data_IF_398343587557
#
_entry.id   IF_398343587557
#
_cell.length_a   1.000
_cell.length_b   1.000
_cell.length_c   1.000
_cell.angle_alpha   90.00
_cell.angle_beta   90.00
_cell.angle_gamma   90.00
#
_symmetry.space_group_name_H-M   'P 1'
#
loop_
_entity.id
_entity.type
_entity.pdbx_description
1 polymer ?
#
# COMPACT_ATOMS: atom_id res chain seq x y z
N UNK A 1 12.04 -12.57 -10.86
CA UNK A 1 12.48 -13.86 -11.32
C UNK A 1 11.58 -15.41 -11.37
N UNK A 2 11.98 -15.61 -12.44
CA UNK A 2 11.35 -17.12 -12.92
C UNK A 2 11.95 -18.52 -12.30
N UNK A 3 11.30 -19.52 -11.74
CA UNK A 3 11.96 -20.36 -11.21
C UNK A 3 11.09 -21.61 -12.14
N UNK A 4 11.85 -22.31 -13.42
CA UNK A 4 11.12 -23.17 -14.16
C UNK A 4 12.73 -23.67 -15.32
N UNK A 5 12.65 -25.12 -15.63
CA UNK A 5 13.22 -25.62 -16.55
C UNK A 5 12.61 -25.98 -18.07
N UNK A 6 11.25 -25.37 -17.53
CA UNK A 6 10.48 -25.63 -18.74
C UNK A 6 10.66 -24.64 -20.08
N UNK A 7 11.20 -24.76 -21.29
CA UNK A 7 11.94 -23.57 -22.21
C UNK A 7 10.61 -22.97 -22.59
N UNK A 8 9.85 -23.70 -22.87
CA UNK A 8 8.37 -23.19 -23.71
C UNK A 8 7.71 -22.27 -22.67
N UNK A 9 7.59 -22.35 -21.24
CA UNK A 9 6.54 -21.40 -19.99
C UNK A 9 8.01 -20.09 -20.13
N UNK A 10 9.26 -20.79 -20.27
CA UNK A 10 10.25 -19.47 -19.86
C UNK A 10 9.82 -18.62 -21.44
N UNK A 11 9.69 -19.00 -22.11
CA UNK A 11 9.18 -17.88 -23.42
C UNK A 11 8.44 -17.14 -23.51
N UNK A 12 7.31 -17.92 -22.78
CA UNK A 12 5.90 -17.09 -23.05
C UNK A 12 6.06 -16.07 -21.22
N UNK A 13 6.99 -16.80 -20.30
CA UNK A 13 6.84 -15.65 -19.52
C UNK A 13 7.73 -14.35 -19.83
N UNK A 14 9.19 -14.61 -20.45
CA UNK A 14 9.72 -13.50 -20.78
C UNK A 14 9.26 -12.47 -22.44
N UNK A 15 8.27 -12.91 -22.60
CA UNK A 15 7.31 -12.08 -23.26
C UNK A 15 6.59 -11.54 -22.36
N UNK A 16 5.48 -11.84 -21.75
CA UNK A 16 5.01 -10.96 -20.98
C UNK A 16 5.47 -10.01 -20.27
N UNK A 17 7.18 -10.54 -19.51
CA UNK A 17 7.61 -9.67 -18.34
C UNK A 17 7.98 -8.44 -19.37
N UNK A 18 8.62 -8.77 -20.67
CA UNK A 18 9.14 -7.45 -21.98
C UNK A 18 8.05 -7.06 -22.23
N UNK A 19 6.63 -7.49 -22.33
CA UNK A 19 5.61 -6.21 -22.62
C UNK A 19 5.58 -5.14 -21.27
N UNK A 20 5.24 -5.72 -20.29
CA UNK A 20 5.38 -5.08 -18.91
C UNK A 20 6.78 -4.22 -18.87
N UNK A 21 7.93 -4.40 -19.51
CA UNK A 21 9.10 -3.86 -19.28
C UNK A 21 9.79 -3.84 -18.16
N UNK A 22 10.16 -5.17 -17.25
CA UNK A 22 10.84 -5.67 -16.32
C UNK A 22 11.92 -6.51 -17.20
N UNK A 23 12.97 -6.72 -16.21
CA UNK A 23 14.15 -7.61 -16.10
C UNK A 23 13.87 -8.66 -15.72
N UNK A 24 13.77 -9.66 -16.50
CA UNK A 24 13.72 -11.28 -16.22
C UNK A 24 14.81 -11.61 -15.64
N UNK A 25 15.22 -12.23 -14.86
CA UNK A 25 16.07 -13.32 -14.36
C UNK A 25 15.34 -14.54 -13.87
N UNK A 26 15.92 -15.23 -14.83
CA UNK A 26 15.42 -17.19 -15.05
C UNK A 26 16.12 -17.64 -14.30
N UNK A 27 15.85 -19.10 -13.48
CA UNK A 27 16.89 -19.95 -13.06
C UNK A 27 16.15 -21.47 -13.48
N UNK A 28 16.92 -22.78 -13.77
CA UNK A 28 16.39 -23.60 -13.52
C UNK A 28 15.50 -24.38 -12.87
N UNK A 29 16.24 -24.66 -12.02
CA UNK A 29 16.23 -25.07 -10.31
C UNK A 29 15.98 -24.38 -9.25
N UNK A 30 15.23 -24.66 -8.41
CA UNK A 30 15.09 -23.95 -6.87
C UNK A 30 16.63 -23.78 -5.86
N UNK A 31 17.65 -24.39 -6.44
CA UNK A 31 19.02 -24.30 -5.95
C UNK A 31 19.28 -23.43 -6.02
N UNK A 32 19.23 -23.54 -7.68
CA UNK A 32 19.85 -21.52 -7.90
C UNK A 32 18.89 -20.39 -7.71
N UNK A 33 17.38 -20.87 -7.34
CA UNK A 33 16.87 -19.68 -7.09
C UNK A 33 16.93 -19.23 -5.76
N UNK A 34 17.54 -20.10 -4.61
CA UNK A 34 17.52 -19.98 -3.48
C UNK A 34 18.66 -18.66 -3.02
N UNK A 35 19.59 -18.26 -3.59
CA UNK A 35 20.25 -16.69 -3.23
C UNK A 35 19.74 -15.90 -3.18
N UNK A 36 18.57 -15.75 -4.51
CA UNK A 36 17.73 -14.42 -4.85
C UNK A 36 16.19 -14.57 -4.28
N UNK A 37 15.79 -15.85 -3.82
CA UNK A 37 14.52 -15.74 -3.54
C UNK A 37 13.42 -14.69 -2.59
N UNK A 38 14.57 -14.08 -1.55
CA UNK A 38 14.34 -13.75 -0.91
C UNK A 38 14.16 -11.60 -0.95
N UNK A 39 15.40 -11.41 -1.90
CA UNK A 39 15.20 -10.50 -2.72
C UNK A 39 15.06 -10.11 -4.12
N UNK A 40 14.36 -10.88 -4.58
CA UNK A 40 13.20 -10.70 -5.62
C UNK A 40 12.03 -9.64 -6.07
N UNK A 41 11.77 -8.73 -6.52
CA UNK A 41 10.76 -8.19 -6.30
C UNK A 41 9.10 -9.48 -6.39
N UNK A 42 9.58 -9.87 -7.23
CA UNK A 42 8.49 -11.21 -8.06
C UNK A 42 8.93 -12.33 -8.00
N UNK A 43 8.40 -13.58 -7.47
CA UNK A 43 9.20 -15.04 -7.51
C UNK A 43 7.50 -15.68 -8.47
N UNK A 44 8.15 -15.91 -9.23
CA UNK A 44 7.21 -16.88 -10.57
C UNK A 44 7.72 -18.05 -10.63
N UNK A 45 6.82 -18.76 -10.46
CA UNK A 45 7.50 -21.08 -10.44
C UNK A 45 6.72 -21.16 -11.72
N UNK A 46 7.30 -22.27 -12.50
CA UNK A 46 6.61 -23.01 -13.10
C UNK A 46 6.10 -24.43 -12.93
N UNK A 47 5.17 -24.68 -13.49
CA UNK A 47 4.38 -25.69 -13.61
C UNK A 47 5.03 -26.93 -13.74
N UNK A 48 6.84 -27.08 -13.91
CA UNK A 48 7.31 -28.02 -13.64
C UNK A 48 8.16 -28.41 -12.24
N UNK A 49 7.85 -26.96 -11.05
CA UNK A 49 8.04 -27.04 -9.92
C UNK A 49 7.51 -27.78 -8.67
N UNK A 50 8.34 -28.45 -7.98
CA UNK A 50 7.27 -29.70 -6.74
C UNK A 50 7.84 -29.25 -5.68
N UNK A 51 8.68 -28.24 -4.99
CA UNK A 51 9.59 -27.54 -4.16
C UNK A 51 9.23 -26.89 -4.13
N UNK A 52 9.61 -26.00 -3.18
CA UNK A 52 10.27 -24.66 -2.73
C UNK A 52 11.62 -24.34 -1.73
N UNK A 53 11.78 -23.54 -1.62
CA UNK A 53 13.15 -23.94 -0.60
C UNK A 53 12.47 -23.30 1.31
N UNK A 54 13.07 -23.45 1.77
CA UNK A 54 12.77 -23.59 3.07
C UNK A 54 12.30 -22.09 4.13
N UNK A 55 12.32 -21.20 3.29
CA UNK A 55 12.55 -19.60 3.26
C UNK A 55 11.35 -18.81 2.89
N UNK A 56 10.68 -18.20 3.73
CA UNK A 56 9.08 -18.03 4.15
C UNK A 56 8.39 -17.53 3.02
N UNK A 57 9.09 -16.97 1.55
CA UNK A 57 8.46 -15.99 1.00
C UNK A 57 7.65 -17.08 0.02
N UNK A 58 6.36 -17.05 0.31
CA UNK A 58 5.75 -18.11 -0.71
C UNK A 58 5.71 -17.31 -2.13
N UNK A 59 5.90 -18.03 -3.14
CA UNK A 59 5.98 -17.27 -4.62
C UNK A 59 4.68 -16.79 -5.15
N UNK A 60 4.71 -15.53 -5.63
CA UNK A 60 4.36 -15.15 -5.59
C UNK A 60 2.85 -15.32 -6.75
N UNK A 61 3.30 -15.70 -7.67
CA UNK A 61 2.50 -16.47 -8.85
C UNK A 61 3.47 -17.99 -9.47
N UNK A 62 2.33 -18.51 -9.40
CA UNK A 62 2.53 -20.19 -10.12
C UNK A 62 2.10 -19.92 -11.58
N UNK A 63 3.15 -20.22 -12.40
CA UNK A 63 3.01 -20.73 -13.80
C UNK A 63 2.20 -22.06 -14.77
N UNK A 64 1.58 -21.28 -15.64
CA UNK A 64 1.47 -23.14 -16.00
C UNK A 64 0.60 -22.68 -18.06
N UNK A 65 0.63 -23.85 -18.19
CA UNK A 65 0.15 -23.71 -19.64
C UNK A 65 -1.23 -24.47 -19.59
N UNK A 66 -2.16 -23.77 -20.81
CA UNK A 66 -3.39 -24.39 -20.88
C UNK A 66 -3.79 -25.55 -21.21
N UNK A 67 -4.31 -26.49 -20.49
CA UNK A 67 -4.26 -27.75 -20.21
C UNK A 67 -4.11 -28.45 -18.99
N UNK A 68 -3.17 -27.43 -18.20
CA UNK A 68 -2.07 -27.70 -16.58
C UNK A 68 -3.77 -27.65 -15.70
N UNK A 69 -4.68 -26.71 -16.07
CA UNK A 69 -5.66 -25.86 -15.04
C UNK A 69 -5.98 -26.51 -13.94
N UNK A 70 -6.40 -27.59 -13.70
CA UNK A 70 -6.98 -28.43 -12.33
C UNK A 70 -5.49 -29.10 -11.48
N UNK A 71 -4.57 -29.85 -12.45
CA UNK A 71 -3.56 -29.45 -11.37
C UNK A 71 -2.35 -28.78 -10.89
N UNK A 72 -2.65 -27.79 -11.87
CA UNK A 72 -1.84 -26.49 -11.69
C UNK A 72 -2.41 -25.77 -10.19
N UNK A 73 -3.77 -26.02 -9.78
CA UNK A 73 -4.22 -25.24 -8.83
C UNK A 73 -4.20 -26.42 -7.72
N UNK A 74 -3.99 -27.42 -7.71
CA UNK A 74 -3.60 -28.22 -6.50
C UNK A 74 -2.03 -28.33 -6.43
N UNK A 75 -1.22 -28.12 -7.39
CA UNK A 75 0.04 -27.21 -7.21
C UNK A 75 0.39 -26.44 -6.49
N UNK A 76 -0.58 -25.07 -7.00
CA UNK A 76 -0.49 -23.87 -6.30
C UNK A 76 -0.90 -23.99 -5.19
N UNK A 77 -1.60 -24.89 -4.17
CA UNK A 77 -2.17 -25.14 -2.82
C UNK A 77 -0.94 -25.44 -2.22
N UNK A 78 -0.40 -26.89 -2.70
CA UNK A 78 0.72 -27.98 -2.19
C UNK A 78 1.98 -26.75 -2.39
N UNK A 79 2.37 -25.88 -2.80
CA UNK A 79 3.16 -25.10 -2.85
C UNK A 79 3.12 -23.81 -1.99
N UNK A 80 1.67 -23.40 -1.43
CA UNK A 80 1.48 -22.20 -1.31
C UNK A 80 1.38 -20.87 -2.08
N UNK A 81 1.31 -21.52 -3.16
CA UNK A 81 1.32 -19.94 -4.05
C UNK A 81 0.57 -18.83 -3.84
N UNK A 82 0.51 -17.79 -3.87
CA UNK A 82 -0.73 -17.03 -3.26
C UNK A 82 -1.36 -16.56 -4.73
N UNK A 83 -0.95 -17.31 -6.15
CA UNK A 83 -1.53 -16.69 -7.10
C UNK A 83 -1.33 -18.17 -8.29
N UNK A 84 -2.38 -17.80 -9.05
CA UNK A 84 -2.04 -19.00 -10.56
C UNK A 84 -2.20 -18.21 -11.71
N UNK A 85 -1.41 -18.36 -12.59
CA UNK A 85 -1.90 -18.06 -14.12
C UNK A 85 -1.55 -18.77 -14.92
N UNK A 86 -2.59 -19.15 -16.02
CA UNK A 86 -2.85 -19.96 -16.70
C UNK A 86 -2.42 -19.65 -18.11
N UNK A 87 -1.30 -19.90 -19.01
CA UNK A 87 -0.70 -19.28 -20.06
C UNK A 87 -1.45 -19.85 -20.59
N UNK A 88 -2.02 -19.06 -22.54
CA UNK A 88 -1.95 -17.77 -23.26
C UNK A 88 -3.06 -16.88 -21.91
N UNK A 89 -3.83 -17.34 -21.89
CA UNK A 89 -4.88 -17.06 -20.55
C UNK A 89 -4.86 -15.98 -20.20
N UNK A 90 -4.00 -16.01 -18.84
CA UNK A 90 -3.89 -15.41 -17.98
C UNK A 90 -2.73 -14.40 -18.63
N UNK A 91 -2.56 -14.22 -19.57
CA UNK A 91 -0.90 -13.55 -19.79
C UNK A 91 -1.55 -11.86 -19.69
N UNK A 92 -2.20 -11.35 -20.01
CA UNK A 92 -2.76 -9.53 -19.60
C UNK A 92 -3.03 -9.33 -18.33
N UNK A 93 -3.48 -10.57 -17.44
CA UNK A 93 -3.33 -10.55 -16.24
C UNK A 93 -2.02 -10.48 -15.65
N UNK A 94 -1.26 -11.33 -15.77
CA UNK A 94 0.68 -11.14 -15.14
C UNK A 94 1.08 -9.97 -15.79
N UNK A 95 1.06 -9.54 -17.01
CA UNK A 95 1.58 -8.16 -17.32
C UNK A 95 1.30 -7.19 -16.15
N UNK A 96 -0.18 -7.22 -16.44
CA UNK A 96 -0.43 -6.19 -15.31
C UNK A 96 -0.16 -6.21 -13.51
N UNK A 97 -0.55 -7.79 -13.27
CA UNK A 97 0.08 -7.91 -11.33
C UNK A 97 2.09 -7.48 -11.66
N UNK A 98 3.04 -7.61 -12.75
CA UNK A 98 4.33 -7.34 -12.74
C UNK A 98 4.50 -6.21 -12.86
N UNK A 99 3.68 -5.20 -13.55
CA UNK A 99 3.79 -4.00 -13.85
C UNK A 99 3.16 -3.19 -12.51
N UNK A 100 2.54 -3.24 -11.93
CA UNK A 100 2.04 -3.07 -10.09
C UNK A 100 3.09 -3.45 -9.09
N UNK A 101 3.74 -4.74 -9.12
CA UNK A 101 4.68 -5.41 -8.01
C UNK A 101 6.10 -4.87 -8.67
N UNK A 102 6.50 -4.36 -9.43
CA UNK A 102 7.76 -3.62 -9.79
C UNK A 102 7.60 -2.56 -8.55
N UNK A 103 9.08 -2.64 -7.66
CA UNK A 103 9.52 -1.31 -6.97
C UNK A 103 9.27 -0.39 -8.09
N UNK A 104 8.90 0.87 -7.47
CA UNK A 104 8.44 1.63 -8.12
C UNK A 104 10.14 2.45 -8.97
N UNK A 105 9.46 2.86 -10.33
CA UNK A 105 10.35 3.30 -10.66
C UNK A 105 10.79 5.04 -9.59
N UNK A 106 11.95 5.52 -9.86
CA UNK A 106 12.40 6.48 -9.20
C UNK A 106 11.62 7.48 -8.90
N UNK A 107 10.54 7.38 -7.82
CA UNK A 107 9.62 8.41 -7.23
C UNK A 107 9.26 8.35 -5.98
N UNK A 108 8.19 8.82 -5.63
CA UNK A 108 8.35 9.26 -4.44
C UNK A 108 7.39 7.65 -3.31
N UNK A 109 7.71 7.67 -1.69
CA UNK A 109 7.07 6.62 -1.24
C UNK A 109 5.38 6.83 -1.57
N UNK A 110 4.52 5.72 -1.36
CA UNK A 110 3.79 5.68 -1.44
C UNK A 110 2.97 4.24 -0.39
N UNK A 111 2.80 5.17 0.94
CA UNK A 111 2.27 4.67 2.12
C UNK A 111 0.83 4.87 2.35
N UNK A 112 0.57 3.41 2.12
CA UNK A 112 -0.96 3.21 2.50
C UNK A 112 -1.58 2.69 4.13
N UNK A 113 -2.09 3.66 4.12
CA UNK A 113 -2.88 3.52 5.70
C UNK A 113 -4.26 3.36 5.52
N UNK A 114 -4.67 2.04 6.51
CA UNK A 114 -5.93 1.12 7.11
C UNK A 114 -6.13 1.16 8.09
N UNK A 115 -7.00 1.01 8.77
CA UNK A 115 -7.46 0.84 10.41
C UNK A 115 -8.10 -0.79 10.58
N UNK A 116 -7.37 -1.28 11.22
CA UNK A 116 -7.50 -2.53 11.56
C UNK A 116 -8.71 -2.85 12.05
N UNK A 117 -9.38 -1.99 12.64
CA UNK A 117 -10.94 -1.71 13.04
C UNK A 117 -11.74 -0.51 12.53
N UNK A 118 -12.58 -0.38 12.38
CA UNK A 118 -13.78 0.83 12.63
C UNK A 118 -13.01 2.29 14.09
N UNK A 119 -13.38 3.01 13.59
CA UNK A 119 -12.67 4.42 14.64
C UNK A 119 -11.07 3.89 15.47
N UNK A 120 -9.95 3.16 14.37
CA UNK A 120 -8.61 2.78 14.80
C UNK A 120 -7.96 3.88 14.69
N UNK A 121 -8.31 5.15 14.19
CA UNK A 121 -7.34 6.35 13.78
C UNK A 121 -6.10 6.21 12.42
N UNK A 122 -6.72 5.53 11.46
CA UNK A 122 -5.59 5.52 10.36
C UNK A 122 -6.13 6.98 9.75
N UNK A 123 -7.36 8.05 9.34
CA UNK A 123 -7.30 9.11 9.22
C UNK A 123 -6.25 9.70 9.34
N UNK A 124 -6.25 9.69 11.68
CA UNK A 124 -5.44 10.40 11.97
C UNK A 124 -3.81 10.60 11.96
N UNK A 125 -3.79 9.22 11.66
CA UNK A 125 -2.25 8.81 11.82
C UNK A 125 -1.77 9.22 10.56
N UNK A 126 -2.35 8.91 9.39
CA UNK A 126 -2.51 10.15 7.71
C UNK A 126 -2.22 11.32 8.04
N UNK A 127 -3.10 12.12 8.34
CA UNK A 127 -2.71 13.20 8.58
C UNK A 127 -1.73 13.60 9.46
N UNK A 128 -1.28 12.83 10.71
CA UNK A 128 -0.08 13.61 10.98
C UNK A 128 1.18 12.83 10.27
N UNK A 129 0.79 11.91 10.05
CA UNK A 129 2.27 11.32 8.91
C UNK A 129 2.69 12.32 8.06
N UNK A 130 1.81 12.51 7.37
CA UNK A 130 1.77 13.49 6.42
C UNK A 130 2.51 14.81 6.76
N UNK A 131 1.46 15.79 7.70
CA UNK A 131 2.21 16.78 8.44
C UNK A 131 3.82 16.57 9.19
N UNK A 132 3.92 15.87 9.55
CA UNK A 132 5.48 15.30 9.97
C UNK A 132 6.51 15.50 9.39
N UNK A 133 5.91 14.45 7.99
CA UNK A 133 6.79 14.41 6.55
C UNK A 133 6.66 15.72 6.29
N UNK A 134 5.98 16.81 6.16
CA UNK A 134 6.30 18.36 5.52
C UNK A 134 7.17 18.24 5.96
N UNK A 135 7.17 18.67 7.62
CA UNK A 135 7.78 19.54 8.13
C UNK A 135 9.39 19.29 8.38
N UNK A 136 9.69 17.75 8.07
CA UNK A 136 10.94 17.37 7.33
C UNK A 136 11.22 18.02 6.13
N UNK A 137 10.21 18.77 5.56
CA UNK A 137 10.95 19.77 4.42
C UNK A 137 10.33 18.41 3.10
N UNK A 138 9.94 17.73 3.26
CA UNK A 138 9.62 16.79 1.82
C UNK A 138 8.34 16.93 1.20
N UNK A 139 8.06 17.08 -0.14
CA UNK A 139 7.28 17.50 -0.94
C UNK A 139 6.14 15.87 -0.76
N UNK A 140 5.05 16.74 0.23
CA UNK A 140 4.31 15.40 0.89
C UNK A 140 2.69 15.60 -0.24
N UNK A 141 2.31 14.39 -0.54
CA UNK A 141 0.63 14.56 -0.69
C UNK A 141 -0.18 13.51 -0.06
N UNK A 142 -1.06 13.89 0.99
CA UNK A 142 -2.35 12.92 1.32
C UNK A 142 -3.22 12.84 0.01
N UNK A 143 -4.01 11.72 0.28
CA UNK A 143 -5.18 11.15 -0.75
C UNK A 143 -6.30 10.45 -0.12
N UNK A 144 -6.92 11.15 0.19
CA UNK A 144 -8.35 10.16 0.63
C UNK A 144 -8.87 9.36 -0.13
N UNK A 145 -8.78 7.93 0.19
CA UNK A 145 -9.29 6.98 -0.57
C UNK A 145 -10.49 6.15 -0.28
N UNK A 146 -11.06 6.93 0.64
CA UNK A 146 -12.62 6.08 1.52
C UNK A 146 -13.55 7.12 1.07
N UNK A 147 -14.25 7.04 0.12
CA UNK A 147 -15.57 7.67 -0.94
C UNK A 147 -16.59 7.83 0.40
N UNK A 148 -16.37 7.44 0.94
CA UNK A 148 -17.61 7.16 2.13
C UNK A 148 -16.86 7.64 3.75
N UNK A 149 -15.89 7.99 3.51
CA UNK A 149 -15.23 8.93 4.93
C UNK A 149 -15.63 10.07 5.24
N UNK A 150 -16.45 10.94 4.43
CA UNK A 150 -17.03 12.58 4.65
C UNK A 150 -16.20 13.51 4.40
N UNK A 151 -14.78 13.09 3.81
CA UNK A 151 -14.28 13.91 3.23
C UNK A 151 -12.85 14.08 4.19
N UNK A 152 -11.34 13.88 3.67
CA UNK A 152 -10.72 14.59 4.85
C UNK A 152 -10.64 16.44 5.36
N UNK A 153 -10.82 16.91 3.98
CA UNK A 153 -11.22 18.46 4.26
C UNK A 153 -11.74 18.65 5.37
N UNK A 154 -12.47 18.39 6.05
CA UNK A 154 -13.19 18.38 7.15
C UNK A 154 -12.56 18.87 8.16
N UNK A 155 -11.92 17.89 8.56
CA UNK A 155 -10.52 17.61 9.55
C UNK A 155 -9.46 18.35 9.30
N UNK A 156 -9.11 18.93 8.07
CA UNK A 156 -8.41 19.98 7.87
C UNK A 156 -8.59 21.22 7.37
N UNK A 157 -9.93 21.76 7.81
CA UNK A 157 -10.41 23.43 7.91
C UNK A 157 -10.17 23.67 6.58
N UNK A 158 -10.41 22.46 5.40
CA UNK A 158 -10.04 22.79 4.12
C UNK A 158 -10.64 22.77 2.51
N UNK A 159 -12.37 22.75 3.09
CA UNK A 159 -13.41 22.80 2.33
C UNK A 159 -13.12 24.06 1.37
N UNK A 160 -12.81 25.59 1.98
CA UNK A 160 -13.11 26.61 1.15
C UNK A 160 -11.81 26.55 0.41
N UNK A 161 -10.78 25.77 0.10
CA UNK A 161 -9.32 25.81 -0.07
C UNK A 161 -9.72 25.57 -1.95
N UNK A 162 -8.91 26.61 -2.67
CA UNK A 162 -9.26 26.70 -4.07
C UNK A 162 -8.33 25.07 -4.52
N UNK A 163 -8.63 24.48 -5.24
CA UNK A 163 -8.12 23.63 -6.07
C UNK A 163 -8.72 22.07 -6.52
N UNK A 164 -7.99 20.87 -6.76
CA UNK A 164 -8.72 19.65 -7.42
C UNK A 164 -9.46 18.95 -6.15
N UNK A 165 -10.69 18.39 -6.52
CA UNK A 165 -11.28 16.81 -5.46
C UNK A 165 -11.08 15.48 -6.70
N UNK A 166 -11.28 14.83 -6.01
CA UNK A 166 -11.51 14.08 -6.61
C UNK A 166 -12.72 13.76 -8.03
N UNK A 167 -14.15 14.81 -7.45
CA UNK A 167 -14.86 14.33 -8.77
C UNK A 167 -13.98 15.70 -9.71
N UNK A 168 -13.24 16.69 -9.59
CA UNK A 168 -12.76 16.99 -10.81
C UNK A 168 -12.08 16.20 -11.51
N UNK A 169 -11.54 15.03 -11.47
CA UNK A 169 -10.87 14.61 -12.17
C UNK A 169 -10.85 12.63 -12.65
N UNK A 170 -12.94 13.42 -12.32
CA UNK A 170 -13.22 11.79 -13.07
C UNK A 170 -13.47 11.78 -14.41
N UNK A 171 -13.61 12.69 -15.21
CA UNK A 171 -13.34 13.11 -16.49
C UNK A 171 -11.84 12.72 -16.89
N UNK A 172 -10.87 13.14 -16.45
CA UNK A 172 -9.48 12.56 -16.55
C UNK A 172 -9.22 11.73 -17.45
N UNK A 173 -8.84 11.76 -18.04
CA UNK A 173 -8.58 10.29 -19.68
C UNK A 173 -6.93 10.80 -19.71
N UNK A 174 -6.12 9.36 -19.91
CA UNK A 174 -4.84 9.34 -20.10
C UNK A 174 -3.70 9.62 -18.94
N UNK A 175 -2.43 9.93 -19.74
CA UNK A 175 -1.76 9.83 -18.43
C UNK A 175 -1.65 11.56 -17.87
N UNK A 176 -1.62 11.57 -16.54
CA UNK A 176 -1.34 12.94 -15.54
C UNK A 176 -0.14 13.41 -15.29
N UNK A 177 -0.10 14.64 -15.93
CA UNK A 177 1.90 15.29 -15.90
C UNK A 177 1.46 15.66 -14.27
N UNK A 178 2.74 15.06 -13.52
CA UNK A 178 2.73 15.02 -11.90
C UNK A 178 2.96 16.78 -11.63
N UNK A 179 3.58 17.61 -12.27
CA UNK A 179 4.04 18.99 -12.08
C UNK A 179 2.49 19.47 -12.01
N UNK A 180 1.31 19.43 -12.86
CA UNK A 180 0.56 20.08 -13.11
C UNK A 180 -0.77 19.54 -12.14
N UNK A 181 -0.30 17.99 -11.87
CA UNK A 181 -1.12 17.24 -10.63
C UNK A 181 -1.01 18.41 -9.68
N UNK A 182 0.33 18.65 -9.13
CA UNK A 182 0.84 19.28 -7.94
C UNK A 182 0.54 20.94 -8.11
N UNK A 183 0.56 21.44 -9.02
CA UNK A 183 -0.22 22.68 -8.86
C UNK A 183 -1.59 23.13 -9.20
N UNK A 184 -2.11 21.64 -8.94
CA UNK A 184 -3.84 22.08 -8.86
C UNK A 184 -4.02 21.37 -7.96
N UNK A 185 -3.43 20.86 -6.91
CA UNK A 185 -3.91 20.02 -5.80
C UNK A 185 -3.86 21.75 -4.86
N UNK A 186 -5.21 21.45 -3.90
CA UNK A 186 -5.46 22.17 -2.30
C UNK A 186 -4.04 21.70 -1.46
N UNK A 187 -3.75 22.65 -0.56
CA UNK A 187 -2.76 22.58 0.15
C UNK A 187 -3.07 22.77 1.59
N UNK A 188 -2.77 22.00 2.65
CA UNK A 188 -3.46 22.26 4.02
C UNK A 188 -2.09 21.58 4.72
N UNK A 189 -1.69 22.33 5.83
CA UNK A 189 -0.51 22.16 7.20
C UNK A 189 0.75 21.64 6.41
N UNK A 190 0.90 22.47 5.01
CA UNK A 190 2.65 22.36 4.61
C UNK A 190 2.59 20.96 3.62
N UNK A 191 1.64 20.47 3.17
CA UNK A 191 0.91 19.24 2.51
C UNK A 191 0.21 19.42 1.39
N UNK A 192 0.10 18.76 0.26
CA UNK A 192 -0.47 18.81 -0.59
C UNK A 192 -1.71 17.98 -0.43
N UNK A 193 -3.34 18.03 -0.46
CA UNK A 193 -4.03 16.73 -0.79
C UNK A 193 -5.20 16.64 -1.43
N UNK A 194 -5.55 15.37 -1.80
CA UNK A 194 -6.79 15.02 -2.55
C UNK A 194 -7.69 14.53 -2.06
N UNK A 195 -8.75 15.24 -1.85
CA UNK A 195 -9.91 15.12 -0.82
C UNK A 195 -11.31 14.19 -1.66
N UNK A 196 -12.61 13.79 -0.79
CA UNK A 196 -13.43 13.54 -1.25
C UNK A 196 -14.35 14.92 -1.00
N UNK A 197 -15.21 15.32 -1.18
CA UNK A 197 -15.82 16.72 -0.99
C UNK A 197 -16.43 16.01 0.80
N UNK A 198 -16.76 17.19 1.70
CA UNK A 198 -17.61 16.74 2.58
C UNK A 198 -18.92 17.22 2.59
N UNK A 199 -19.25 16.85 1.07
CA UNK A 199 -21.01 17.16 0.99
C UNK A 199 -21.48 15.86 1.41
N UNK A 200 -23.26 16.54 1.18
CA UNK A 200 -24.28 15.37 1.57
C UNK A 200 -24.45 14.48 0.03
N UNK A 201 -23.60 15.40 -1.01
CA UNK A 201 -23.96 14.74 -2.45
C UNK A 201 -23.14 13.48 -2.62
N UNK A 202 -24.22 12.70 -3.72
CA UNK A 202 -23.19 11.26 -3.95
C UNK A 202 -22.21 11.89 -4.64
N UNK A 203 -20.82 11.27 -4.46
CA UNK A 203 -19.60 11.44 -5.25
C UNK A 203 -19.68 10.89 -6.43
N UNK A 204 -19.70 11.37 -8.02
CA UNK A 204 -19.20 10.48 -8.97
C UNK A 204 -18.06 9.46 -8.88
N UNK A 205 -18.41 8.57 -9.56
CA UNK A 205 -18.01 7.09 -9.68
C UNK A 205 -16.38 8.17 -10.31
N UNK A 206 -15.11 7.64 -9.66
CA UNK A 206 -13.84 7.76 -10.73
C UNK A 206 -13.51 6.34 -10.83
N UNK A 207 -13.07 6.11 -12.19
CA UNK A 207 -12.78 4.96 -12.77
C UNK A 207 -11.51 4.32 -11.88
N UNK A 208 -11.13 3.23 -11.60
CA UNK A 208 -10.12 2.32 -11.31
C UNK A 208 -8.78 3.03 -11.88
N UNK A 209 -8.74 3.09 -13.94
CA UNK A 209 -8.17 3.71 -14.18
C UNK A 209 -7.32 5.01 -13.77
N UNK A 210 -8.48 6.34 -14.01
CA UNK A 210 -8.20 7.34 -13.14
C UNK A 210 -7.39 7.48 -11.86
N UNK A 211 -8.09 6.68 -11.10
CA UNK A 211 -7.06 6.53 -10.09
C UNK A 211 -5.92 5.79 -9.70
N UNK A 212 -5.37 4.71 -10.81
CA UNK A 212 -4.53 4.17 -11.06
C UNK A 212 -3.18 5.07 -12.17
N UNK A 213 -4.23 6.31 -12.63
CA UNK A 213 -2.87 7.49 -13.03
C UNK A 213 -3.18 8.77 -12.45
N UNK A 214 -3.85 8.97 -11.08
CA UNK A 214 -3.33 9.95 -10.63
C UNK A 214 -2.22 9.46 -9.14
N UNK A 215 -2.63 7.83 -8.82
CA UNK A 215 -1.85 7.90 -7.93
C UNK A 215 -0.31 7.78 -8.90
N UNK A 216 0.25 6.81 -9.93
CA UNK A 216 1.51 7.31 -10.75
C UNK A 216 1.93 8.49 -11.09
N UNK A 217 1.04 9.47 -11.46
CA UNK A 217 1.65 11.04 -11.61
C UNK A 217 2.14 11.35 -9.89
N UNK A 218 1.09 10.96 -8.69
CA UNK A 218 1.74 11.49 -7.21
C UNK A 218 2.64 11.15 -7.01
N UNK A 219 3.37 9.56 -7.40
CA UNK A 219 4.41 9.00 -7.33
C UNK A 219 5.47 9.70 -7.89
N UNK A 220 5.40 10.32 -8.85
CA UNK A 220 6.25 11.33 -9.49
C UNK A 220 6.84 12.61 -9.35
N UNK A 221 5.15 13.05 -8.79
CA UNK A 221 5.60 14.35 -8.16
C UNK A 221 5.82 14.81 -6.79
N UNK A 222 6.04 13.91 -6.18
CA UNK A 222 5.55 13.78 -4.42
C UNK A 222 7.22 12.88 -4.41
N UNK A 223 7.99 13.23 -2.53
CA UNK A 223 8.52 12.55 -2.03
C UNK A 223 7.72 11.33 -1.50
N UNK A 224 6.49 11.52 -0.89
CA UNK A 224 6.05 10.90 0.08
C UNK A 224 4.64 11.21 0.10
N UNK A 225 3.89 9.92 -0.82
CA UNK A 225 2.28 9.72 -0.98
C UNK A 225 1.72 9.03 0.45
N UNK A 226 0.78 9.55 0.79
CA UNK A 226 0.10 8.86 2.27
C UNK A 226 -1.40 9.02 1.68
N UNK A 227 -1.66 7.55 1.87
CA UNK A 227 -2.85 6.99 1.26
C UNK A 227 -3.98 6.48 2.16
N UNK A 228 -5.37 7.57 2.83
CA UNK A 228 -5.99 6.79 3.37
C UNK A 228 -6.83 6.10 3.02
N UNK A 229 -6.53 4.96 3.04
CA UNK A 229 -7.55 4.00 2.14
C UNK A 229 -9.17 3.36 2.78
N UNK A 230 -9.17 3.84 3.79
CA UNK A 230 -10.38 3.16 4.77
C UNK A 230 -10.25 1.76 4.72
N UNK A 231 -11.62 1.15 5.10
CA UNK A 231 -11.53 -0.15 5.57
C UNK A 231 -12.53 -1.13 4.62
N UNK A 232 -13.34 -0.37 3.76
CA UNK A 232 -14.22 -1.31 2.53
C UNK A 232 -13.27 -1.80 1.89
N UNK A 233 -14.01 -2.97 1.47
CA UNK A 233 -13.14 -3.83 0.84
C UNK A 233 -12.86 -3.12 -1.09
N UNK A 234 -13.59 -2.51 -1.54
CA UNK A 234 -13.67 -1.98 -2.49
C UNK A 234 -12.34 -0.82 -2.63
N UNK A 235 -12.27 0.32 -1.90
CA UNK A 235 -11.20 0.89 -1.56
C UNK A 235 -9.96 0.06 -1.32
N UNK A 236 -10.20 -0.87 -0.76
CA UNK A 236 -8.52 -1.75 -0.77
C UNK A 236 -8.52 -2.56 -1.66
N UNK A 237 -9.01 -2.62 -2.25
CA UNK A 237 -8.90 -3.35 -4.03
C UNK A 237 -8.07 -2.77 -4.62
N UNK A 238 -8.67 -1.51 -4.75
CA UNK A 238 -8.31 -0.36 -5.71
C UNK A 238 -6.68 0.10 -5.18
N UNK A 239 -6.91 0.74 -4.08
CA UNK A 239 -5.30 1.58 -3.60
C UNK A 239 -4.89 0.76 -3.05
N UNK A 240 -4.60 -0.58 -2.64
CA UNK A 240 -3.73 -0.78 -1.72
C UNK A 240 -2.50 -1.89 -2.85
N UNK A 241 -2.53 -2.05 -3.39
CA UNK A 241 -1.91 -2.70 -4.69
C UNK A 241 -0.44 -1.55 -4.60
N UNK A 242 -1.22 -0.27 -4.92
CA UNK A 242 -0.14 0.58 -5.30
C UNK A 242 1.00 1.22 -4.58
N UNK A 243 0.51 0.89 -2.97
CA UNK A 243 1.19 1.28 -2.22
C UNK A 243 2.58 0.79 -2.27
N UNK A 244 3.58 1.05 -1.86
CA UNK A 244 4.98 0.32 -2.01
C UNK A 244 5.08 -0.30 -0.08
N UNK A 245 4.05 0.64 0.69
CA UNK A 245 4.14 -0.30 2.28
C UNK A 245 2.36 0.02 2.66
N UNK A 246 2.14 -0.78 3.70
CA UNK A 246 0.96 -0.55 4.17
C UNK A 246 1.16 -0.52 5.79
N UNK A 247 0.70 0.53 5.99
CA UNK A 247 0.25 0.30 7.74
C UNK A 247 -1.04 0.22 8.40
N UNK A 248 -1.00 -0.41 9.31
CA UNK A 248 -2.71 -1.13 9.87
C UNK A 248 -2.82 -0.45 10.95
N UNK A 249 -3.50 0.28 11.47
CA UNK A 249 -3.75 1.08 12.58
C UNK A 249 -4.56 0.16 13.27
N UNK A 250 -4.11 -0.18 14.62
CA UNK A 250 -5.42 -0.94 15.31
C UNK A 250 -4.87 -0.46 16.76
N UNK A 251 -6.01 -0.34 17.47
CA UNK A 251 -6.00 0.02 19.10
C UNK A 251 -5.84 -0.90 19.96
N UNK A 252 -4.67 -0.73 21.04
CA UNK A 252 -4.17 -1.62 21.86
C UNK A 252 -6.21 -2.50 22.77
N UNK A 253 -6.14 -3.15 21.85
CA UNK A 253 -7.89 -4.26 22.27
C UNK A 253 -7.79 -5.15 21.37
N UNK A 254 -7.90 -6.15 22.59
CA UNK A 254 -7.92 -7.54 22.04
C UNK A 254 -9.24 -7.41 20.45
N UNK A 255 -10.38 -7.27 20.34
CA UNK A 255 -11.39 -7.05 19.57
C UNK A 255 -10.75 -6.49 18.41
N UNK A 256 -9.96 -5.54 18.19
CA UNK A 256 -9.71 -4.19 17.26
C UNK A 256 -8.33 -5.55 16.64
N UNK A 257 -7.65 -6.19 17.42
CA UNK A 257 -6.78 -7.14 16.67
C UNK A 257 -7.13 -8.74 16.57
N UNK A 258 -8.23 -9.22 16.62
CA UNK A 258 -9.03 -9.94 15.71
C UNK A 258 -9.87 -9.59 14.38
N UNK A 259 -10.37 -8.33 14.44
CA UNK A 259 -10.47 -7.94 13.51
C UNK A 259 -9.88 -7.41 12.40
N UNK A 260 -8.40 -6.82 13.15
CA UNK A 260 -7.25 -6.90 11.94
C UNK A 260 -6.22 -8.44 11.48
N UNK A 261 -6.37 -9.01 12.30
CA UNK A 261 -6.07 -10.39 11.45
C UNK A 261 -6.94 -10.72 10.45
N UNK A 262 -8.23 -10.39 10.59
CA UNK A 262 -9.08 -11.07 9.54
C UNK A 262 -9.11 -9.64 7.82
N UNK A 263 -9.24 -8.74 8.72
CA UNK A 263 -8.64 -7.59 7.16
C UNK A 263 -7.36 -8.27 6.79
N UNK A 264 -6.38 -8.87 7.20
CA UNK A 264 -4.79 -9.19 6.47
C UNK A 264 -4.94 -10.01 5.90
N UNK A 265 -6.15 -10.77 5.43
CA UNK A 265 -6.58 -12.20 4.99
C UNK A 265 -6.97 -11.00 3.46
N UNK A 266 -7.00 -10.08 3.31
CA UNK A 266 -7.69 -9.28 2.39
C UNK A 266 -6.51 -8.29 1.34
N UNK A 267 -5.49 -8.03 2.41
CA UNK A 267 -4.52 -6.99 2.06
C UNK A 267 -3.86 -7.71 0.97
N UNK A 268 -3.02 -7.10 -0.17
CA UNK A 268 -2.61 -7.71 -1.24
C UNK A 268 -1.20 -7.81 -0.42
N UNK A 269 0.14 -8.96 -1.20
CA UNK A 269 1.02 -9.20 -0.83
C UNK A 269 1.96 -8.09 -0.85
N UNK A 270 1.60 -6.75 -0.12
CA UNK A 270 2.59 -5.70 -0.11
C UNK A 270 3.16 -5.41 1.46
N UNK A 271 4.26 -4.97 1.61
CA UNK A 271 5.12 -5.13 3.09
C UNK A 271 4.32 -3.91 3.97
N UNK A 272 3.66 -5.19 5.15
CA UNK A 272 2.76 -4.40 5.80
C UNK A 272 3.28 -4.54 7.21
N UNK A 273 2.98 -3.21 7.97
CA UNK A 273 2.97 -3.19 9.63
C UNK A 273 2.32 -2.93 10.07
N UNK A 274 2.35 -2.94 11.49
CA UNK A 274 1.56 -2.06 12.86
C UNK A 274 1.66 -1.07 13.69
N UNK A 275 0.43 -0.25 13.58
CA UNK A 275 0.73 0.74 14.43
C UNK A 275 -0.32 0.76 15.42
N UNK A 276 0.30 0.36 16.68
CA UNK A 276 -0.77 0.45 17.45
C UNK A 276 -1.18 1.47 18.27
N UNK A 277 -2.58 2.11 18.17
CA UNK A 277 -2.95 3.45 18.94
C UNK A 277 -3.10 3.08 20.43
N UNK A 278 -2.75 3.58 21.55
CA UNK A 278 -2.92 3.65 22.70
C UNK A 278 -1.93 4.31 23.53
N UNK A 279 -2.34 4.57 24.95
CA UNK A 279 -1.97 5.65 26.33
C UNK A 279 -0.54 4.58 26.44
N UNK A 280 0.24 5.48 27.07
CA UNK A 280 1.90 4.77 27.68
C UNK A 280 1.28 4.10 28.81
N UNK A 281 1.54 2.84 29.15
CA UNK A 281 0.99 2.31 30.17
C UNK A 281 0.01 1.27 29.98
N UNK A 282 -0.81 1.16 28.35
CA UNK A 282 -1.93 0.51 28.00
C UNK A 282 -1.88 -0.92 29.20
N UNK A 283 -2.90 -1.76 29.51
CA UNK A 283 -3.47 -3.01 29.70
C UNK A 283 -2.80 -4.26 28.57
N UNK A 284 -2.61 -3.80 27.76
CA UNK A 284 -2.14 -5.00 26.29
C UNK A 284 -0.80 -4.42 25.62
N UNK A 285 0.14 -4.92 26.00
CA UNK A 285 1.77 -4.69 25.48
C UNK A 285 1.54 -5.20 23.90
N UNK A 286 2.08 -4.06 23.25
CA UNK A 286 1.85 -3.19 21.73
C UNK A 286 2.57 -4.63 20.61
N UNK A 287 3.54 -5.16 21.59
CA UNK A 287 4.17 -6.52 20.65
C UNK A 287 3.15 -7.70 20.87
N UNK A 288 2.77 -7.75 22.01
CA UNK A 288 1.85 -9.14 22.18
C UNK A 288 0.58 -8.94 21.00
N UNK A 289 -0.01 -7.75 20.96
CA UNK A 289 -0.77 -7.53 19.95
C UNK A 289 -0.43 -7.44 18.38
N UNK A 290 0.81 -7.28 18.43
CA UNK A 290 1.63 -7.20 16.80
C UNK A 290 1.58 -9.03 16.47
N UNK A 291 2.46 -9.25 17.50
CA UNK A 291 2.33 -11.00 17.74
C UNK A 291 1.20 -11.74 17.18
N UNK A 292 0.06 -11.47 17.99
CA UNK A 292 -1.20 -12.12 17.80
C UNK A 292 -2.14 -11.72 16.25
N UNK A 293 -1.50 -10.41 15.77
CA UNK A 293 -2.41 -9.88 14.35
C UNK A 293 -1.09 -10.48 13.04
N UNK A 294 -0.21 -10.93 13.56
CA UNK A 294 1.12 -11.46 12.66
C UNK A 294 1.76 -10.63 11.83
N UNK A 295 1.86 -8.98 12.20
CA UNK A 295 2.78 -8.21 11.59
C UNK A 295 3.94 -7.16 12.36
N UNK A 296 5.05 -6.99 11.97
CA UNK A 296 5.89 -6.21 12.67
C UNK A 296 5.21 -5.22 13.10
N UNK A 297 5.54 -4.55 14.43
CA UNK A 297 5.47 -3.20 15.00
C UNK A 297 6.15 -2.44 14.87
N UNK A 298 5.70 -1.65 14.14
CA UNK A 298 6.18 -0.28 13.61
C UNK A 298 6.47 0.93 14.55
N UNK A 299 5.64 1.28 15.48
CA UNK A 299 5.26 2.41 15.97
C UNK A 299 4.06 2.36 17.16
N UNK A 300 4.21 2.86 17.91
CA UNK A 300 2.97 3.61 18.78
C UNK A 300 2.07 4.42 18.63
N UNK A 301 1.35 4.73 18.24
CA UNK A 301 0.67 6.24 18.48
C UNK A 301 -0.19 6.93 19.20
N UNK A 302 -0.02 7.62 20.14
CA UNK A 302 -0.52 8.23 21.12
C UNK A 302 -2.10 8.26 20.74
N UNK A 303 -2.73 7.91 22.27
CA UNK A 303 -4.01 8.49 22.25
C UNK A 303 -3.98 10.15 22.95
N UNK A 304 -3.86 10.84 22.03
CA UNK A 304 -4.56 12.54 22.71
C UNK A 304 -5.74 13.00 22.92
N UNK A 305 -5.74 13.36 23.79
CA UNK A 305 -7.23 13.88 24.84
C UNK A 305 -7.70 14.73 23.75
N UNK A 306 -8.57 15.44 23.16
CA UNK A 306 -9.02 16.25 22.19
C UNK A 306 -9.63 16.14 21.05
N UNK A 307 -8.92 14.77 20.57
CA UNK A 307 -8.23 14.81 18.98
C UNK A 307 -10.01 14.62 17.73
N UNK A 308 -10.94 13.79 18.88
CA UNK A 308 -11.41 13.82 18.05
C UNK A 308 -12.40 15.40 18.11
N UNK A 309 -12.96 15.88 19.31
CA UNK A 309 -13.14 17.58 19.16
C UNK A 309 -12.49 18.14 18.16
N UNK A 310 -11.28 18.17 17.79
CA UNK A 310 -10.37 18.78 17.37
C UNK A 310 -10.81 18.58 15.86
N UNK A 311 -10.74 17.27 15.24
CA UNK A 311 -10.85 16.67 13.83
C UNK A 311 -12.90 17.51 13.64
N UNK A 312 -13.09 17.13 14.48
CA UNK A 312 -15.04 18.12 14.24
C UNK A 312 -14.64 19.52 14.27
N UNK A 313 -13.74 20.46 15.07
CA UNK A 313 -13.41 21.82 14.23
C UNK A 313 -12.86 22.06 13.50
N UNK A 314 -11.99 21.17 12.42
CA UNK A 314 -11.19 21.01 11.75
C UNK A 314 -9.72 21.15 11.97
N UNK A 315 -9.61 20.88 13.40
CA UNK A 315 -8.13 21.52 14.21
C UNK A 315 -7.32 20.23 14.20
N UNK A 316 -7.26 19.17 13.45
CA UNK A 316 -6.84 17.90 13.56
C UNK A 316 -5.36 18.09 13.39
N UNK A 317 -4.55 18.72 12.88
CA UNK A 317 -3.13 19.45 12.29
C UNK A 317 -2.60 20.14 13.66
N UNK A 318 -3.36 20.89 14.82
CA UNK A 318 -2.81 21.38 15.90
C UNK A 318 -2.24 20.77 16.56
N UNK A 319 -3.29 19.13 16.67
CA UNK A 319 -2.93 17.84 17.74
C UNK A 319 -1.64 17.44 17.36
N UNK A 320 -1.22 17.63 16.05
CA UNK A 320 -0.04 16.64 15.56
C UNK A 320 1.53 17.03 15.83
N UNK A 321 0.67 18.88 16.55
CA UNK A 321 2.10 19.69 16.53
C UNK A 321 2.86 19.17 18.59
N UNK A 322 2.06 18.11 19.22
CA UNK A 322 2.71 17.62 20.33
C UNK A 322 3.65 17.11 20.19
N UNK A 323 4.76 16.80 21.25
CA UNK A 323 5.48 16.27 21.22
C UNK A 323 5.64 15.25 21.30
N UNK A 324 4.46 13.80 21.68
CA UNK A 324 4.54 12.60 21.33
C UNK A 324 3.90 12.15 20.40
N UNK A 325 3.04 13.17 19.33
CA UNK A 325 2.66 12.78 17.93
C UNK A 325 3.91 12.77 17.29
N UNK A 326 4.47 13.68 17.28
CA UNK A 326 6.12 13.85 16.40
C UNK A 326 6.68 13.05 16.79
N UNK A 327 7.24 12.20 17.96
CA UNK A 327 7.77 10.94 18.34
C UNK A 327 7.25 9.93 17.17
N UNK A 328 5.70 9.56 17.68
CA UNK A 328 5.34 8.54 17.03
C UNK A 328 5.56 8.92 15.31
N UNK A 329 5.40 10.05 14.74
CA UNK A 329 5.52 10.58 13.23
C UNK A 329 6.79 9.86 12.96
N UNK A 330 7.81 10.63 13.60
CA UNK A 330 9.39 10.23 13.00
C UNK A 330 9.84 8.52 13.57
N UNK A 331 9.04 8.16 14.65
CA UNK A 331 9.66 6.54 14.49
C UNK A 331 9.28 5.75 13.23
N UNK A 332 8.08 6.10 12.61
CA UNK A 332 7.55 5.65 11.46
C UNK A 332 8.18 6.11 10.22
N UNK A 333 8.55 7.47 10.61
CA UNK A 333 9.31 8.08 9.37
C UNK A 333 10.94 7.67 8.93
N UNK A 334 11.23 7.27 10.13
CA UNK A 334 12.31 6.91 9.76
C UNK A 334 12.78 5.42 9.68
N UNK A 335 12.07 4.20 10.26
CA UNK A 335 11.82 3.14 9.47
C UNK A 335 11.77 2.73 8.28
N UNK A 336 10.86 3.83 7.78
CA UNK A 336 10.33 3.97 6.40
C UNK A 336 12.32 4.38 5.70
N UNK A 337 12.79 5.27 5.82
CA UNK A 337 13.85 5.88 5.35
C UNK A 337 14.99 5.08 5.58
N UNK A 338 15.18 4.02 6.77
CA UNK A 338 16.45 3.22 7.15
C UNK A 338 16.06 2.57 6.25
N UNK A 339 15.09 1.57 5.39
CA UNK A 339 14.98 0.29 4.65
C UNK A 339 15.27 0.73 3.20
N UNK A 340 14.99 2.44 2.43
CA UNK A 340 14.84 2.75 1.32
C UNK A 340 16.63 2.99 1.12
N UNK A 341 17.29 3.05 2.39
CA UNK A 341 19.17 2.97 1.85
C UNK A 341 19.65 1.47 2.25
N UNK A 342 19.05 0.78 2.82
CA UNK A 342 19.57 -0.74 2.69
C UNK A 342 19.06 -1.11 1.78
N UNK A 343 18.37 -0.80 0.44
CA UNK A 343 18.02 -1.14 -1.01
C UNK A 343 18.89 -0.83 -1.56
N UNK A 344 19.93 0.51 -1.71
CA UNK A 344 20.60 0.80 -2.72
C UNK A 344 22.00 0.56 -2.34
N UNK A 345 22.47 -0.28 -1.61
CA UNK A 345 23.43 -1.18 -1.25
C UNK A 345 24.12 -2.21 -1.41
N UNK A 346 23.11 -2.99 -2.34
CA UNK A 346 23.26 -4.58 -2.80
C UNK A 346 23.03 -4.70 -4.25
#
# INVERSE_FOLDING_TARGET
>A
MLVTAFEFLRGEVQRIVAAAGGRLRVVDDVVEAAPFWDSAADVLVGSDVRELPPRRRAPAVLVGLSGEGDTLWHLGAALGAQRVAVLPDAAAWLAEYLSRSRSPEAGGLVLGITGGCGGAGATTAAAWLAQAAAELGARVLLVDADPWGGGLELALAAEESPGLRWPDLADASGSIDPQQLADALPVAGGFSFLSWPGSRERPPLVDPVTVGNVLDAARRGYEVVVVDIGRNAEPLRTFAWDCDRLLVVVPAQLKAAVAAARLLQELPPVESALVIRGKAGVALDAALVAESVGLPLHGVMPEVRGTASATELGRLLDQGRRKTVRRFASSVLGLLAGDLQAGDLQ
#
